data_IF_375058337349
#
_entry.id   IF_375058337349
#
_cell.length_a   1.000
_cell.length_b   1.000
_cell.length_c   1.000
_cell.angle_alpha   90.00
_cell.angle_beta   90.00
_cell.angle_gamma   90.00
#
_symmetry.space_group_name_H-M   'P 1'
#
loop_
_entity.id
_entity.type
_entity.pdbx_description
1 polymer ?
#
# COMPACT_ATOMS: atom_id res chain seq x y z
N UNK A 1 4.11 -14.23 -12.43
CA UNK A 1 4.68 -14.14 -11.92
C UNK A 1 6.15 -13.46 -12.58
N UNK A 2 6.55 -13.84 -13.25
CA UNK A 2 7.46 -13.55 -14.11
C UNK A 2 7.62 -12.03 -14.61
N UNK A 3 6.27 -12.06 -15.56
CA UNK A 3 5.97 -9.94 -16.05
C UNK A 3 6.04 -9.35 -14.92
N UNK A 4 6.05 -9.61 -13.77
CA UNK A 4 5.79 -8.77 -12.44
C UNK A 4 7.35 -8.74 -11.83
N UNK A 5 8.42 -9.48 -12.04
CA UNK A 5 9.27 -9.80 -11.54
C UNK A 5 10.47 -9.04 -12.60
N UNK A 6 10.07 -9.33 -13.97
CA UNK A 6 10.97 -8.77 -14.92
C UNK A 6 10.49 -6.86 -14.48
N UNK A 7 9.08 -6.55 -14.67
CA UNK A 7 8.64 -5.07 -15.04
C UNK A 7 9.62 -4.83 -13.23
N UNK A 8 9.01 -5.26 -12.18
CA UNK A 8 9.16 -4.64 -10.97
C UNK A 8 10.49 -4.95 -9.99
N UNK A 9 10.86 -6.07 -10.09
CA UNK A 9 12.04 -6.50 -9.72
C UNK A 9 11.26 -7.80 -8.51
N UNK A 10 12.34 -8.54 -8.01
CA UNK A 10 12.25 -9.77 -7.40
C UNK A 10 11.33 -8.97 -5.73
N UNK A 11 12.33 -7.98 -5.41
CA UNK A 11 11.78 -7.79 -4.23
C UNK A 11 10.28 -7.23 -4.18
N UNK A 12 9.92 -6.11 -4.57
CA UNK A 12 8.60 -5.89 -5.27
C UNK A 12 7.75 -7.36 -4.98
N UNK A 13 7.85 -8.30 -5.69
CA UNK A 13 7.19 -9.60 -5.97
C UNK A 13 7.20 -9.86 -4.70
N UNK A 14 8.29 -10.27 -3.87
CA UNK A 14 8.69 -10.85 -2.83
C UNK A 14 7.81 -10.50 -1.32
N UNK A 15 7.77 -9.10 -1.56
CA UNK A 15 7.06 -7.74 -0.50
C UNK A 15 5.54 -8.15 -0.48
N UNK A 16 5.21 -8.09 -1.94
CA UNK A 16 3.75 -8.20 -2.31
C UNK A 16 3.17 -9.03 -2.10
N UNK A 17 3.77 -10.28 -2.50
CA UNK A 17 3.71 -11.75 -1.47
C UNK A 17 3.62 -12.14 -0.25
N UNK A 18 4.03 -11.85 0.63
CA UNK A 18 4.41 -11.65 2.25
C UNK A 18 3.42 -10.74 2.90
N UNK A 19 3.13 -9.38 2.49
CA UNK A 19 2.15 -8.86 2.52
C UNK A 19 1.04 -9.44 2.77
N UNK A 20 0.68 -10.43 1.34
CA UNK A 20 -0.76 -11.03 0.87
C UNK A 20 -0.78 -12.19 1.87
N UNK A 21 0.10 -12.83 2.56
CA UNK A 21 0.00 -13.74 3.30
C UNK A 21 -0.38 -12.99 4.48
N UNK A 22 -0.02 -12.40 4.68
CA UNK A 22 0.12 -11.72 6.53
C UNK A 22 -1.39 -11.03 6.29
N UNK A 23 -2.05 -10.82 4.88
CA UNK A 23 -3.14 -9.69 5.53
C UNK A 23 -4.55 -10.84 4.98
N UNK A 24 -3.83 -12.15 4.17
CA UNK A 24 -4.99 -13.44 4.04
C UNK A 24 -5.37 -12.98 2.66
N UNK A 25 -5.33 -12.50 2.18
CA UNK A 25 -5.60 -11.94 0.48
C UNK A 25 -4.94 -11.00 0.09
N UNK A 26 -5.50 -11.01 -1.24
CA UNK A 26 -4.77 -10.06 -2.36
C UNK A 26 -5.60 -8.94 -2.08
N UNK A 27 -5.57 -8.17 -1.82
CA UNK A 27 -5.89 -6.84 -1.85
C UNK A 27 -5.29 -5.27 -2.53
N UNK A 28 -6.37 -4.71 -3.17
CA UNK A 28 -5.75 -3.75 -3.68
C UNK A 28 -4.60 -2.38 -2.51
N UNK A 29 -5.11 -2.03 -1.97
CA UNK A 29 -4.57 -0.96 -0.43
C UNK A 29 -3.31 -2.09 -0.06
N UNK A 30 -3.44 -3.22 0.49
CA UNK A 30 -2.09 -3.75 0.50
C UNK A 30 -1.00 -4.17 -0.10
N UNK A 31 -1.60 -4.27 -1.03
CA UNK A 31 -0.47 -4.58 -2.51
C UNK A 31 0.36 -2.66 -2.62
N UNK A 32 -0.88 -2.28 -2.31
CA UNK A 32 -0.41 -0.23 -3.04
C UNK A 32 0.34 0.02 -1.75
N UNK A 33 0.35 -0.52 -0.53
CA UNK A 33 1.14 -0.19 0.97
C UNK A 33 2.29 -1.14 0.70
N UNK A 34 2.51 -1.96 0.02
CA UNK A 34 4.03 -3.10 -0.30
C UNK A 34 4.52 -2.19 -0.92
N UNK A 35 3.99 -1.67 -2.03
CA UNK A 35 4.47 -0.98 -3.24
C UNK A 35 4.95 0.84 -2.47
N UNK A 36 4.20 1.08 -1.65
CA UNK A 36 4.68 2.30 -0.77
C UNK A 36 6.04 2.47 0.15
N UNK A 37 5.90 1.41 1.21
CA UNK A 37 7.17 1.14 1.76
C UNK A 37 8.34 0.15 0.87
N UNK A 38 8.18 -0.49 0.01
CA UNK A 38 9.31 -0.63 -1.34
C UNK A 38 9.79 0.79 -1.96
N UNK A 39 9.02 1.45 -2.47
CA UNK A 39 9.27 3.23 -2.60
C UNK A 39 10.11 4.05 -1.54
N UNK A 40 9.80 4.01 -0.54
CA UNK A 40 9.97 4.74 0.92
C UNK A 40 11.18 4.25 0.47
N UNK A 41 12.08 3.30 1.09
CA UNK A 41 13.39 2.67 1.31
C UNK A 41 14.24 3.09 0.25
N UNK A 42 13.85 2.84 -1.04
CA UNK A 42 14.53 3.50 -2.05
C UNK A 42 14.84 4.88 -2.53
N UNK A 43 13.90 5.52 -2.09
CA UNK A 43 14.04 7.06 -2.13
C UNK A 43 14.44 7.60 -1.29
N UNK A 44 15.01 7.02 -0.31
CA UNK A 44 15.93 7.29 0.85
C UNK A 44 17.28 6.39 0.87
N UNK A 45 17.49 5.56 0.34
CA UNK A 45 18.82 4.16 0.18
C UNK A 45 18.76 4.06 1.27
N UNK A 46 17.72 3.20 2.61
CA UNK A 46 18.10 2.48 3.41
C UNK A 46 17.48 1.20 3.50
N UNK A 47 17.70 0.56 4.42
CA UNK A 47 17.18 -0.85 4.57
C UNK A 47 15.45 -0.91 5.63
N UNK A 48 15.49 -1.86 5.30
CA UNK A 48 14.25 -2.37 6.32
C UNK A 48 14.20 -1.91 7.41
N UNK A 49 12.87 -0.87 8.05
CA UNK A 49 13.20 -1.46 9.86
C UNK A 49 13.97 0.21 10.35
N UNK A 50 14.58 1.01 9.00
CA UNK A 50 15.46 1.93 9.47
C UNK A 50 14.80 3.27 9.71
N UNK A 51 12.92 3.19 9.34
CA UNK A 51 12.52 4.41 9.45
C UNK A 51 11.23 4.37 9.76
N UNK A 52 10.81 5.04 10.63
CA UNK A 52 9.49 5.28 11.17
C UNK A 52 7.99 5.99 10.42
N UNK A 53 6.79 5.34 10.72
CA UNK A 53 6.04 5.67 9.66
C UNK A 53 5.03 6.00 10.75
N UNK A 54 4.07 7.49 10.62
CA UNK A 54 2.83 7.80 11.09
C UNK A 54 1.62 7.46 9.44
N UNK A 55 0.64 6.61 9.90
CA UNK A 55 0.04 6.37 8.67
C UNK A 55 -1.19 7.49 8.90
N UNK A 56 -1.68 7.91 8.12
CA UNK A 56 -3.14 8.60 7.45
C UNK A 56 -3.83 7.51 7.56
N UNK A 57 -3.98 6.61 6.97
CA UNK A 57 -4.62 5.57 6.45
C UNK A 57 -5.74 4.95 7.81
N UNK A 58 -5.85 5.59 9.00
CA UNK A 58 -6.55 4.64 9.83
C UNK A 58 -6.69 3.42 10.40
N UNK A 59 -7.75 2.75 11.17
CA UNK A 59 -7.93 1.45 11.13
C UNK A 59 -8.76 0.91 10.22
N UNK A 60 -9.60 1.43 9.84
CA UNK A 60 -11.06 0.66 8.83
C UNK A 60 -10.53 0.35 7.38
N UNK A 61 -10.78 -1.15 7.52
CA UNK A 61 -10.79 -1.23 5.53
C UNK A 61 -11.72 -0.70 5.10
N UNK A 62 -11.17 -0.65 3.58
CA UNK A 62 -10.00 -0.93 2.82
C UNK A 62 -8.96 -0.20 2.76
N UNK A 63 -9.33 1.42 3.18
CA UNK A 63 -7.90 2.21 2.97
C UNK A 63 -6.78 1.83 4.30
N UNK A 64 -7.36 0.78 5.60
CA UNK A 64 -6.39 0.96 6.63
C UNK A 64 -5.30 -0.63 6.15
N UNK A 65 -5.26 -0.66 5.44
CA UNK A 65 -5.32 -2.30 4.58
C UNK A 65 -3.93 -1.84 3.94
N UNK A 66 -3.63 -0.38 3.62
CA UNK A 66 -2.17 0.27 2.84
C UNK A 66 -1.16 -0.28 4.28
N UNK A 67 -1.58 0.10 5.81
CA UNK A 67 -0.83 -0.32 6.61
C UNK A 67 -0.08 -1.85 6.68
N UNK A 68 -0.33 -2.57 6.30
CA UNK A 68 -0.31 -3.90 6.22
C UNK A 68 0.78 -4.22 5.06
N UNK A 69 0.20 -3.55 4.16
CA UNK A 69 1.92 -3.31 3.17
C UNK A 69 2.96 -2.95 3.81
N UNK A 70 2.99 -1.50 4.24
CA UNK A 70 3.58 -0.63 4.67
C UNK A 70 4.40 -1.37 5.84
N UNK A 71 4.27 -2.30 6.82
CA UNK A 71 5.03 -3.08 7.67
C UNK A 71 5.79 -3.99 6.84
N UNK A 72 5.37 -4.92 6.14
CA UNK A 72 6.22 -6.04 5.04
C UNK A 72 7.15 -4.79 4.23
N UNK A 73 6.38 -4.19 3.45
CA UNK A 73 7.34 -3.51 2.72
C UNK A 73 8.29 -2.33 2.91
N UNK A 74 8.21 -1.45 4.24
CA UNK A 74 9.41 -0.90 4.97
C UNK A 74 9.86 -1.53 6.01
N UNK A 75 9.49 -2.80 6.55
CA UNK A 75 10.07 -3.16 8.07
C UNK A 75 9.75 -2.52 8.85
N UNK A 76 8.26 -1.57 8.85
CA UNK A 76 7.44 -0.63 10.53
C UNK A 76 7.00 -1.48 10.79
N UNK A 77 7.24 -2.18 11.21
CA UNK A 77 6.37 -3.82 11.96
C UNK A 77 5.85 -2.87 13.18
N UNK A 78 4.45 -3.14 13.86
CA UNK A 78 3.99 -2.83 15.35
C UNK A 78 5.20 -3.93 16.21
N UNK A 79 5.67 -4.69 15.83
CA UNK A 79 6.40 -4.98 17.44
C UNK A 79 8.26 -4.58 17.34
N UNK A 80 8.05 -3.84 16.41
CA UNK A 80 9.22 -2.54 16.34
C UNK A 80 8.68 -1.41 17.10
N UNK A 81 7.53 -0.95 17.02
CA UNK A 81 6.90 0.29 17.26
C UNK A 81 6.48 1.51 16.31
N UNK A 82 7.59 0.96 14.97
CA UNK A 82 7.56 1.53 14.11
C UNK A 82 7.04 2.08 13.23
N UNK A 83 5.72 2.03 12.91
CA UNK A 83 4.54 2.12 12.43
C UNK A 83 3.86 2.69 13.75
N UNK A 84 2.55 3.68 13.65
CA UNK A 84 1.51 4.17 14.48
C UNK A 84 0.30 4.95 13.55
N UNK A 85 -0.45 4.71 14.03
CA UNK A 85 -1.62 5.45 13.19
C UNK A 85 -1.89 6.72 13.86
N UNK A 86 -2.13 8.05 12.99
CA UNK A 86 -2.33 9.03 13.24
C UNK A 86 -3.79 9.39 14.22
N UNK A 87 -3.85 9.84 15.09
CA UNK A 87 -4.75 10.19 15.71
C UNK A 87 -5.93 11.65 15.03
N UNK A 88 -5.45 11.67 13.70
CA UNK A 88 -6.20 12.59 12.87
C UNK A 88 -7.57 11.94 12.12
N UNK A 89 -8.88 12.58 12.55
CA UNK A 89 -10.02 12.06 12.04
C UNK A 89 -10.11 11.61 10.32
N UNK A 90 -9.46 12.83 9.58
CA UNK A 90 -9.38 12.76 8.49
C UNK A 90 -8.65 11.92 7.81
N UNK A 91 -8.58 10.60 7.28
CA UNK A 91 -8.30 9.42 7.41
C UNK A 91 -7.77 9.63 5.00
N UNK A 92 -6.53 9.56 5.13
CA UNK A 92 -6.10 9.27 3.47
C UNK A 92 -5.22 8.23 3.76
N UNK A 93 -4.84 7.85 1.96
CA UNK A 93 -3.72 6.67 1.73
C UNK A 93 -2.40 7.30 1.78
N UNK A 94 -2.09 8.19 2.40
CA UNK A 94 -0.77 8.55 3.12
C UNK A 94 -0.32 8.07 4.39
N UNK A 95 1.18 8.66 4.27
CA UNK A 95 2.11 7.97 5.60
C UNK A 95 3.02 9.75 6.08
N UNK A 96 3.40 9.96 7.05
CA UNK A 96 4.46 10.57 7.07
C UNK A 96 5.25 9.56 7.80
N UNK A 97 6.93 9.77 6.95
CA UNK A 97 7.99 9.14 6.79
C UNK A 97 9.09 10.24 7.98
N UNK A 98 9.17 9.30 9.12
CA UNK A 98 10.49 10.16 9.16
C UNK A 98 12.32 9.23 9.82
N UNK A 99 13.10 10.27 9.29
CA UNK A 99 14.01 9.24 9.13
C UNK A 99 15.45 10.49 9.40
N UNK A 100 16.63 10.59 10.68
CA UNK A 100 17.81 11.21 10.44
C UNK A 100 16.90 12.52 10.67
N UNK A 101 15.57 12.96 11.80
CA UNK A 101 15.14 14.31 11.77
C UNK A 101 14.83 14.74 10.28
N UNK A 102 14.53 14.34 9.38
CA UNK A 102 14.00 14.02 7.73
C UNK A 102 11.96 13.90 8.42
N UNK A 103 11.42 14.62 7.67
CA UNK A 103 10.41 14.78 7.65
C UNK A 103 9.94 14.55 6.02
N UNK A 104 9.10 13.41 5.99
CA UNK A 104 8.88 12.88 4.05
C UNK A 104 7.35 12.61 4.07
N UNK A 105 6.19 12.92 3.66
CA UNK A 105 4.80 12.86 3.29
C UNK A 105 4.46 12.01 2.05
N UNK A 106 4.67 10.86 2.19
CA UNK A 106 4.39 9.92 0.48
C UNK A 106 3.07 9.67 0.93
N UNK A 107 2.19 10.21 -0.44
CA UNK A 107 0.90 9.84 -0.56
C UNK A 107 0.30 9.33 -2.15
N UNK A 108 -0.31 8.37 -2.02
CA UNK A 108 -1.38 8.04 -2.86
C UNK A 108 -1.65 9.33 -3.96
N UNK A 109 -1.31 9.08 -5.08
CA UNK A 109 -2.27 10.32 -5.89
C UNK A 109 -3.77 10.25 -5.87
N UNK A 110 -4.19 11.52 -5.70
CA UNK A 110 -5.43 11.68 -5.87
C UNK A 110 -6.32 10.91 -6.58
N UNK A 111 -6.12 10.67 -8.40
CA UNK A 111 -6.02 10.06 -9.43
C UNK A 111 -6.43 8.63 -9.16
N UNK A 112 -5.03 8.35 -8.88
CA UNK A 112 -5.45 6.91 -8.62
C UNK A 112 -6.53 6.47 -7.01
N UNK A 113 -6.31 7.41 -6.09
CA UNK A 113 -7.19 7.22 -4.90
C UNK A 113 -8.98 7.30 -5.80
N UNK A 114 -9.23 8.18 -6.42
CA UNK A 114 -10.56 8.19 -7.42
C UNK A 114 -10.62 6.67 -7.97
N UNK A 115 -9.76 6.50 -8.96
CA UNK A 115 -9.84 4.84 -9.59
C UNK A 115 -10.24 4.19 -8.73
N UNK A 116 -9.40 3.88 -7.74
CA UNK A 116 -9.81 2.40 -6.76
C UNK A 116 -10.78 2.56 -6.46
N UNK A 117 -11.69 4.23 -5.87
CA UNK A 117 -12.78 4.02 -5.23
C UNK A 117 -13.92 3.72 -6.47
N UNK A 118 -13.50 4.13 -7.34
CA UNK A 118 -14.44 3.78 -8.72
C UNK A 118 -14.71 2.06 -8.98
N UNK A 119 -13.50 1.55 -9.10
CA UNK A 119 -13.40 0.49 -9.34
C UNK A 119 -14.14 -1.06 -7.99
N UNK A 120 -13.90 -0.15 -6.65
CA UNK A 120 -14.16 -0.78 -5.86
C UNK A 120 -16.33 -0.85 -5.71
N UNK A 121 -16.62 0.51 -5.96
CA UNK A 121 -17.64 0.72 -6.17
C UNK A 121 -18.74 -0.06 -6.89
N UNK A 122 -17.79 -0.25 -8.32
CA UNK A 122 -18.42 -0.51 -9.19
C UNK A 122 -18.71 -2.19 -8.81
N UNK A 123 -17.72 -2.71 -8.53
CA UNK A 123 -18.40 -4.22 -8.11
C UNK A 123 -19.16 -3.86 -7.01
N UNK A 124 -19.19 -3.42 -5.94
CA UNK A 124 -20.26 -3.54 -4.77
C UNK A 124 -21.42 -3.49 -5.22
N UNK A 125 -22.07 -2.68 -6.25
CA UNK A 125 -23.11 -2.23 -7.18
C UNK A 125 -23.19 -3.55 -7.73
N UNK A 126 -22.35 -4.28 -8.19
CA UNK A 126 -22.76 -5.34 -9.26
C UNK A 126 -22.95 -6.89 -8.66
N UNK A 127 -22.17 -7.28 -7.78
CA UNK A 127 -22.17 -8.74 -6.87
C UNK A 127 -22.23 -8.32 -5.57
N UNK A 128 -22.31 -7.42 -4.85
CA UNK A 128 -22.57 -7.10 -3.41
C UNK A 128 -21.06 -7.02 -2.73
N UNK A 129 -21.62 -6.58 -1.63
CA UNK A 129 -20.30 -6.21 -0.85
C UNK A 129 -20.26 -7.54 -0.28
N UNK A 130 -18.49 -8.26 0.03
CA UNK A 130 -18.25 -9.25 0.83
C UNK A 130 -18.80 -10.69 0.02
N UNK A 131 -19.46 -10.99 -1.25
CA UNK A 131 -19.68 -12.26 -1.72
C UNK A 131 -18.79 -12.79 -2.04
N UNK A 132 -18.95 -13.68 -2.46
CA UNK A 132 -17.70 -14.64 -3.24
C UNK A 132 -16.94 -14.08 -4.75
N UNK A 133 -17.97 -13.71 -4.98
CA UNK A 133 -17.69 -13.46 -6.53
C UNK A 133 -17.11 -11.90 -6.31
N UNK A 134 -17.38 -11.03 -5.57
CA UNK A 134 -17.05 -9.92 -5.39
C UNK A 134 -15.07 -10.06 -4.52
N UNK A 135 -15.21 -10.79 -4.02
CA UNK A 135 -13.53 -10.93 -3.64
C UNK A 135 -12.84 -12.00 -4.72
N UNK A 136 -13.50 -12.21 -5.42
CA UNK A 136 -12.68 -12.59 -6.95
C UNK A 136 -12.60 -11.96 -7.68
N UNK A 137 -13.50 -11.36 -8.09
CA UNK A 137 -13.12 -10.00 -8.80
C UNK A 137 -12.26 -8.64 -8.25
N UNK A 138 -12.29 -8.51 -6.96
CA UNK A 138 -10.93 -7.57 -5.90
C UNK A 138 -9.66 -8.06 -6.37
N UNK A 139 -9.60 -9.47 -6.21
CA UNK A 139 -8.53 -10.23 -6.72
C UNK A 139 -7.89 -10.47 -7.77
N UNK A 140 -8.92 -10.78 -8.95
CA UNK A 140 -7.74 -10.44 -10.49
C UNK A 140 -7.58 -8.91 -10.72
N UNK A 141 -8.78 -7.83 -9.81
CA UNK A 141 -8.22 -6.60 -10.04
C UNK A 141 -7.30 -5.84 -9.61
N UNK A 142 -6.85 -6.44 -8.20
CA UNK A 142 -5.65 -6.27 -7.73
C UNK A 142 -4.40 -6.40 -8.62
N UNK A 143 -4.71 -7.97 -8.75
CA UNK A 143 -3.05 -8.92 -9.79
C UNK A 143 -3.12 -7.53 -11.06
N UNK A 144 -4.20 -7.74 -11.27
CA UNK A 144 -4.01 -6.83 -13.37
C UNK A 144 -4.04 -5.76 -13.37
N UNK A 145 -4.57 -4.99 -12.28
CA UNK A 145 -4.53 -3.21 -12.68
C UNK A 145 -3.46 -2.85 -11.96
N UNK A 146 -3.09 -3.27 -10.28
CA UNK A 146 -3.43 -2.23 -9.67
C UNK A 146 -1.51 -2.96 -8.67
N UNK A 147 -1.42 -4.09 -9.38
CA UNK A 147 0.27 -4.70 -9.35
C UNK A 147 0.93 -4.63 -10.41
N UNK A 148 0.06 -5.19 -11.78
CA UNK A 148 1.29 -5.40 -13.04
C UNK A 148 0.78 -3.76 -13.64
N UNK A 149 -0.20 -3.54 -13.87
CA UNK A 149 0.14 -1.28 -14.30
C UNK A 149 0.65 -0.59 -13.83
N UNK A 150 0.33 -0.40 -12.58
CA UNK A 150 0.50 0.72 -11.21
C UNK A 150 2.43 0.28 -10.74
N UNK A 151 2.93 1.26 -11.66
CA UNK A 151 4.37 1.49 -11.27
C UNK A 151 4.49 1.83 -9.82
N UNK A 152 5.50 1.45 -8.72
CA UNK A 152 5.72 2.27 -7.65
C UNK A 152 6.36 3.88 -7.98
N UNK A 153 6.75 3.75 -8.87
CA UNK A 153 7.47 5.31 -9.47
C UNK A 153 6.83 6.00 -9.68
N UNK A 154 5.41 6.15 -10.04
CA UNK A 154 4.60 6.96 -10.65
C UNK A 154 2.99 6.96 -9.73
N UNK A 155 2.70 6.01 -9.14
CA UNK A 155 1.32 6.13 -8.42
C UNK A 155 1.34 7.43 -7.08
N UNK A 156 2.98 7.74 -6.76
CA UNK A 156 3.03 8.11 -5.18
C UNK A 156 3.61 9.55 -5.51
N UNK A 157 3.12 10.60 -4.57
CA UNK A 157 3.74 11.89 -4.57
C UNK A 157 4.43 11.94 -3.41
N UNK A 158 5.84 12.51 -3.41
CA UNK A 158 6.53 13.19 -2.12
C UNK A 158 6.58 14.20 -2.17
N UNK A 159 6.80 14.86 -0.43
CA UNK A 159 6.21 15.99 -0.23
C UNK A 159 7.19 16.01 0.81
N UNK A 160 8.92 16.75 0.73
CA UNK A 160 9.71 16.94 2.14
C UNK A 160 8.89 18.01 3.32
N UNK A 161 8.79 18.09 4.34
CA UNK A 161 8.35 18.72 5.29
C UNK A 161 9.42 19.66 6.03
#
# INVERSE_FOLDING_TARGET
AEQIIQKYGYTEYKLVLLTSEMHSHLGIYSIIGAKMGHRILEYLHVGLDEVTIVSNAGSEPPLSCLNDGLQIGAGTTLGYGAITISADKDVSPSVVVNYNGRRLLFKVKDDLKREIASDVMGLVQKHGLESDVYWSEIRRLAIEKYWKEKSRFEIFEVEEK
#
